data_IF_887990688700
#
_entry.id   IF_887990688700
#
_cell.length_a   1.000
_cell.length_b   1.000
_cell.length_c   1.000
_cell.angle_alpha   90.00
_cell.angle_beta   90.00
_cell.angle_gamma   90.00
#
_symmetry.space_group_name_H-M   'P 1'
#
loop_
_entity.id
_entity.type
_entity.pdbx_description
1 polymer ?
#
# COMPACT_ATOMS: atom_id res chain seq x y z
N UNK A 1 2.87 -15.52 19.66
CA UNK A 1 4.23 -16.23 19.93
C UNK A 1 5.18 -14.89 19.33
N UNK A 2 6.25 -14.26 20.10
CA UNK A 2 7.10 -13.26 20.11
C UNK A 2 8.59 -13.77 19.16
N UNK A 3 8.27 -13.65 17.81
CA UNK A 3 9.47 -13.93 16.95
C UNK A 3 10.52 -12.64 17.47
N UNK A 4 11.61 -13.13 18.34
CA UNK A 4 13.23 -12.05 18.54
C UNK A 4 13.99 -12.24 17.33
N UNK A 5 14.41 -11.16 16.97
CA UNK A 5 15.32 -10.86 15.90
C UNK A 5 16.32 -11.90 16.42
N UNK A 6 17.21 -12.31 15.63
CA UNK A 6 17.89 -13.39 15.65
C UNK A 6 19.21 -12.47 15.52
N UNK A 7 19.49 -12.08 16.12
CA UNK A 7 21.03 -11.31 16.43
C UNK A 7 21.97 -12.00 16.20
N UNK A 8 23.18 -11.57 15.33
CA UNK A 8 24.35 -12.20 14.82
C UNK A 8 25.05 -13.27 16.49
N UNK A 9 24.37 -12.36 18.07
CA UNK A 9 24.99 -12.85 19.27
C UNK A 9 24.21 -13.91 19.02
N UNK A 10 23.10 -14.60 18.59
CA UNK A 10 22.41 -16.02 19.05
C UNK A 10 22.98 -17.05 18.20
N UNK A 11 24.11 -17.01 17.65
CA UNK A 11 24.46 -18.05 16.69
C UNK A 11 25.67 -18.28 17.45
N UNK A 12 25.89 -19.81 17.23
CA UNK A 12 26.97 -20.52 18.20
C UNK A 12 27.50 -21.85 17.25
N UNK A 13 28.70 -22.15 17.67
CA UNK A 13 29.02 -23.17 17.01
C UNK A 13 28.86 -24.55 17.95
N UNK A 14 28.55 -25.90 17.40
CA UNK A 14 28.67 -26.84 17.90
C UNK A 14 29.90 -27.70 18.02
N UNK A 15 30.11 -28.85 18.82
CA UNK A 15 30.55 -29.75 19.03
C UNK A 15 31.74 -30.15 17.54
N UNK A 16 31.36 -30.32 16.78
CA UNK A 16 31.88 -30.68 15.32
C UNK A 16 31.94 -29.31 14.46
N UNK A 17 32.15 -28.09 15.23
CA UNK A 17 31.73 -26.64 14.40
C UNK A 17 31.30 -26.24 13.52
N UNK A 18 30.70 -26.37 13.53
CA UNK A 18 28.99 -25.98 12.79
C UNK A 18 28.69 -24.98 13.57
N UNK A 19 28.00 -23.43 12.69
CA UNK A 19 27.24 -22.68 13.35
C UNK A 19 25.82 -22.81 13.25
N UNK A 20 25.01 -22.68 14.60
CA UNK A 20 23.68 -23.14 14.49
C UNK A 20 22.74 -21.90 15.29
N UNK A 21 21.78 -21.47 14.90
CA UNK A 21 21.36 -20.38 15.73
C UNK A 21 20.46 -21.32 17.06
N UNK A 22 20.53 -20.21 18.02
CA UNK A 22 19.89 -20.76 18.88
C UNK A 22 18.32 -20.03 19.47
N UNK A 23 17.65 -19.63 18.61
CA UNK A 23 16.54 -18.72 18.87
C UNK A 23 15.60 -19.75 18.01
N UNK A 24 15.53 -20.96 17.85
CA UNK A 24 14.82 -21.74 17.38
C UNK A 24 14.55 -21.72 15.75
N UNK A 25 13.87 -22.95 15.48
CA UNK A 25 13.89 -23.19 14.14
C UNK A 25 12.86 -22.12 13.45
N UNK A 26 13.00 -20.99 12.29
CA UNK A 26 12.13 -20.04 11.80
C UNK A 26 11.18 -21.08 10.98
N UNK A 27 10.02 -21.32 11.69
CA UNK A 27 8.76 -22.18 11.33
C UNK A 27 8.25 -21.38 10.08
N UNK A 28 8.48 -21.76 8.75
CA UNK A 28 8.15 -21.52 7.62
C UNK A 28 6.37 -21.91 7.79
N UNK A 29 6.00 -20.80 8.05
CA UNK A 29 4.51 -21.38 7.77
C UNK A 29 3.83 -20.87 6.07
N UNK A 30 3.47 -21.75 6.04
CA UNK A 30 3.31 -22.05 3.98
C UNK A 30 1.72 -20.98 4.43
N UNK A 31 2.00 -19.47 4.07
CA UNK A 31 0.53 -19.20 3.57
C UNK A 31 -0.33 -19.46 2.30
N UNK A 32 -0.99 -19.92 2.03
CA UNK A 32 -1.70 -20.21 0.59
C UNK A 32 -1.37 -19.03 -0.57
N UNK A 33 -1.19 -18.81 -1.69
CA UNK A 33 -1.30 -18.00 -2.25
C UNK A 33 -2.23 -17.20 -1.99
N UNK A 34 -1.84 -15.17 -2.04
CA UNK A 34 -2.45 -14.29 -1.33
C UNK A 34 -4.05 -13.79 -2.28
N UNK A 35 -5.12 -13.75 -1.81
CA UNK A 35 -5.86 -13.47 -2.97
C UNK A 35 -6.18 -12.71 -3.93
N UNK A 36 -6.64 -13.26 -5.40
CA UNK A 36 -6.53 -12.03 -7.08
C UNK A 36 -7.16 -11.03 -6.15
N UNK A 37 -5.92 -9.95 -6.98
CA UNK A 37 -6.02 -8.75 -6.72
C UNK A 37 -6.89 -8.33 -7.76
N UNK A 38 -8.14 -7.37 -7.42
CA UNK A 38 -9.52 -7.21 -7.95
C UNK A 38 -9.25 -5.64 -8.09
N UNK A 39 -10.26 -4.93 -9.05
CA UNK A 39 -10.29 -3.51 -9.50
C UNK A 39 -11.90 -3.49 -9.82
N UNK A 40 -12.39 -2.26 -8.46
CA UNK A 40 -13.69 -1.71 -8.43
C UNK A 40 -13.60 -0.40 -9.01
N UNK A 41 -14.40 0.21 -10.13
CA UNK A 41 -14.61 1.48 -10.17
C UNK A 41 -14.73 2.34 -8.82
N UNK A 42 -14.27 4.01 -8.82
CA UNK A 42 -14.02 4.49 -7.48
C UNK A 42 -15.47 4.78 -7.01
N UNK A 43 -16.59 4.89 -8.01
CA UNK A 43 -17.88 5.40 -7.98
C UNK A 43 -18.57 4.22 -6.93
N UNK A 44 -17.96 3.18 -6.97
CA UNK A 44 -19.33 2.03 -6.87
C UNK A 44 -18.58 1.68 -5.14
N UNK A 45 -17.59 2.58 -4.58
CA UNK A 45 -16.90 2.33 -3.16
C UNK A 45 -17.52 3.63 -2.33
N UNK A 46 -17.64 3.32 -1.06
CA UNK A 46 -18.40 3.94 0.09
C UNK A 46 -16.47 5.38 -0.02
N UNK A 47 -16.09 5.05 1.07
CA UNK A 47 -15.10 5.48 1.60
C UNK A 47 -13.84 5.55 0.61
N UNK A 48 -12.90 6.23 0.07
CA UNK A 48 -11.76 5.77 -1.09
C UNK A 48 -10.32 6.76 -0.53
N UNK A 49 -10.40 7.21 0.38
CA UNK A 49 -9.10 7.93 0.58
C UNK A 49 -8.23 6.79 1.14
N UNK A 50 -6.80 7.04 0.93
CA UNK A 50 -5.96 6.02 1.18
C UNK A 50 -5.67 5.10 0.15
N UNK A 51 -7.08 4.94 -0.75
CA UNK A 51 -7.28 3.04 -1.37
C UNK A 51 -5.68 3.72 -2.28
N UNK A 52 -4.92 1.74 -2.71
CA UNK A 52 -4.58 1.93 -3.77
C UNK A 52 -5.47 1.97 -4.95
N UNK A 53 -5.07 2.82 -6.40
CA UNK A 53 -5.60 3.29 -7.36
C UNK A 53 -4.50 2.72 -8.48
N UNK A 54 -5.58 2.40 -9.50
CA UNK A 54 -4.63 2.51 -10.83
C UNK A 54 -5.35 3.46 -11.62
N UNK A 55 -4.89 4.60 -12.59
CA UNK A 55 -5.90 4.53 -13.95
C UNK A 55 -5.53 4.11 -15.24
N UNK A 56 -6.61 4.74 -16.01
CA UNK A 56 -6.63 3.72 -17.34
C UNK A 56 -7.29 4.91 -18.76
N UNK A 57 -6.55 5.44 -19.81
CA UNK A 57 -6.57 6.47 -20.35
C UNK A 57 -6.25 5.71 -21.70
N UNK A 58 -6.61 6.89 -22.78
CA UNK A 58 -6.39 5.89 -23.96
C UNK A 58 -4.17 5.72 -24.27
N UNK A 59 -3.13 5.74 -23.29
CA UNK A 59 -2.68 5.55 -22.81
C UNK A 59 -1.61 3.97 -22.34
N UNK A 60 -2.66 3.87 -22.27
CA UNK A 60 -2.66 2.08 -21.12
C UNK A 60 -3.61 2.67 -19.79
N UNK A 61 -2.67 1.69 -18.99
CA UNK A 61 -3.04 1.74 -17.47
C UNK A 61 -1.76 2.25 -16.96
N UNK A 62 -1.76 3.36 -15.74
CA UNK A 62 -0.75 3.55 -14.29
C UNK A 62 -1.57 3.12 -13.25
N UNK A 63 -0.35 2.26 -12.32
CA UNK A 63 -0.44 1.77 -11.04
C UNK A 63 0.69 2.57 -10.26
N UNK A 64 0.35 1.94 -9.08
CA UNK A 64 1.36 2.49 -8.30
C UNK A 64 0.97 3.95 -7.72
N UNK A 65 -0.31 4.05 -7.50
CA UNK A 65 -1.18 5.17 -7.29
C UNK A 65 -2.16 4.97 -6.22
N UNK A 66 -2.26 6.53 -5.40
CA UNK A 66 -2.76 6.49 -3.89
C UNK A 66 -4.10 7.73 -4.27
N UNK A 67 -5.49 7.33 -3.50
CA UNK A 67 -6.61 8.71 -3.67
C UNK A 67 -6.22 9.20 -2.56
N UNK A 68 -5.70 10.73 -2.84
CA UNK A 68 -5.37 11.56 -1.98
C UNK A 68 -6.41 12.56 -1.81
N UNK A 69 -7.48 12.10 -1.85
CA UNK A 69 -9.52 13.03 -1.52
C UNK A 69 -10.36 11.85 -1.59
N UNK A 70 -11.66 12.15 -1.49
CA UNK A 70 -12.58 11.69 -0.97
C UNK A 70 -12.88 12.13 -2.29
N UNK A 71 -13.87 11.25 -3.42
CA UNK A 71 -14.32 11.89 -4.47
C UNK A 71 -15.48 12.83 -4.22
N UNK A 72 -15.25 14.09 -5.16
CA UNK A 72 -15.81 15.18 -4.89
C UNK A 72 -16.41 15.54 -6.63
N UNK A 73 -17.95 16.43 -6.42
CA UNK A 73 -18.29 17.09 -7.58
C UNK A 73 -17.65 18.70 -7.86
N UNK A 74 -17.36 18.37 -9.28
CA UNK A 74 -16.86 19.84 -9.84
C UNK A 74 -17.03 20.05 -11.19
N UNK A 75 -18.02 20.96 -11.72
CA UNK A 75 -18.12 21.59 -13.13
C UNK A 75 -18.80 20.02 -13.90
N UNK A 76 -19.59 19.77 -13.07
CA UNK A 76 -20.46 19.14 -13.64
C UNK A 76 -20.00 17.05 -13.57
N UNK A 77 -18.83 17.28 -12.84
CA UNK A 77 -18.37 15.69 -13.66
C UNK A 77 -18.14 14.94 -11.71
N UNK A 78 -17.70 13.77 -11.44
CA UNK A 78 -17.02 13.30 -10.13
C UNK A 78 -15.77 13.38 -10.24
N UNK A 79 -14.97 13.86 -9.37
CA UNK A 79 -13.26 13.95 -9.36
C UNK A 79 -12.29 13.27 -8.34
N UNK A 80 -11.55 12.73 -7.72
CA UNK A 80 -10.73 12.35 -7.00
C UNK A 80 -9.07 13.17 -7.38
N UNK A 81 -8.44 12.91 -6.10
CA UNK A 81 -6.57 13.20 -6.32
C UNK A 81 -5.89 12.29 -6.46
N UNK A 82 -5.38 12.25 -7.02
CA UNK A 82 -4.34 11.08 -6.79
C UNK A 82 -2.85 11.21 -6.99
N UNK A 83 -2.13 10.70 -6.01
CA UNK A 83 -0.80 10.34 -5.66
C UNK A 83 0.27 9.37 -5.91
N UNK A 84 1.30 9.36 -6.41
CA UNK A 84 2.29 8.31 -6.38
C UNK A 84 2.55 7.49 -5.31
N UNK A 85 2.66 6.47 -5.11
CA UNK A 85 2.61 5.83 -3.63
C UNK A 85 3.81 6.04 -3.02
N UNK A 86 5.06 6.34 -3.72
CA UNK A 86 5.98 7.17 -2.44
C UNK A 86 5.99 8.29 -2.10
N UNK A 87 5.14 9.15 -2.69
CA UNK A 87 4.88 10.50 -2.52
C UNK A 87 3.76 10.67 -1.42
N UNK A 88 3.14 9.34 -1.50
CA UNK A 88 2.16 8.96 -0.46
C UNK A 88 2.87 8.64 1.32
N UNK A 89 3.73 7.96 1.38
CA UNK A 89 4.61 7.46 2.24
C UNK A 89 5.47 8.70 2.40
N UNK A 90 5.83 9.50 1.61
CA UNK A 90 6.59 10.80 2.11
C UNK A 90 5.60 11.69 2.64
N UNK A 91 4.65 11.67 2.54
CA UNK A 91 3.54 12.50 3.10
C UNK A 91 3.44 12.33 4.65
N UNK A 92 2.97 11.07 4.80
CA UNK A 92 2.59 9.78 5.68
C UNK A 92 4.11 10.42 6.82
N UNK A 93 4.92 10.12 6.46
CA UNK A 93 6.21 10.22 7.17
C UNK A 93 6.76 11.61 7.56
N UNK A 94 5.37 12.49 7.28
CA UNK A 94 5.86 14.12 7.77
C UNK A 94 4.53 13.99 9.17
N UNK A 95 4.76 14.49 10.21
CA UNK A 95 4.37 14.52 11.56
C UNK A 95 2.96 15.28 11.47
N UNK A 96 1.67 14.56 11.98
CA UNK A 96 0.95 14.52 12.42
C UNK A 96 0.28 16.48 12.26
N UNK A 97 1.01 17.19 13.40
CA UNK A 97 0.79 18.58 14.00
C UNK A 97 0.97 19.51 12.20
N UNK A 98 2.02 19.11 11.79
CA UNK A 98 2.34 20.19 10.21
C UNK A 98 2.23 18.97 8.95
N UNK A 99 1.63 17.88 9.09
CA UNK A 99 1.34 17.38 7.85
C UNK A 99 0.09 18.08 7.57
N UNK A 100 0.07 18.46 5.97
CA UNK A 100 -0.70 19.15 4.93
C UNK A 100 -2.08 18.37 4.96
N UNK A 101 -3.14 18.66 4.64
CA UNK A 101 -4.22 17.56 4.44
C UNK A 101 -4.64 16.77 3.49
N UNK A 102 -3.57 17.00 2.26
CA UNK A 102 -3.31 15.88 0.91
C UNK A 102 -1.90 16.17 0.90
N UNK A 103 -1.53 15.14 0.31
CA UNK A 103 -0.07 14.65 -0.45
C UNK A 103 0.38 16.33 -1.05
N UNK A 104 1.18 16.70 -1.63
CA UNK A 104 2.09 17.52 -2.52
C UNK A 104 1.91 17.41 -3.25
N UNK A 105 1.55 18.11 -4.95
CA UNK A 105 1.49 16.90 -6.25
C UNK A 105 0.52 16.23 -6.56
N UNK A 106 -0.54 16.05 -5.86
CA UNK A 106 -1.69 15.16 -6.06
C UNK A 106 -2.28 15.69 -7.30
N UNK A 107 -2.54 15.19 -7.95
CA UNK A 107 -3.29 15.52 -9.55
C UNK A 107 -4.78 14.80 -9.61
N UNK A 108 -5.46 15.99 -9.92
CA UNK A 108 -6.65 15.95 -9.99
C UNK A 108 -7.64 14.63 -11.50
N UNK A 109 -8.29 13.94 -10.90
CA UNK A 109 -8.31 12.78 -11.77
C UNK A 109 -10.04 12.66 -12.28
N UNK A 110 -10.39 12.57 -12.88
CA UNK A 110 -12.36 11.95 -13.76
C UNK A 110 -12.15 10.67 -12.95
N UNK A 111 -13.33 10.61 -11.97
CA UNK A 111 -13.34 9.31 -11.49
C UNK A 111 -13.50 8.31 -12.55
N UNK A 112 -14.34 8.15 -13.38
CA UNK A 112 -14.65 7.30 -14.72
C UNK A 112 -12.98 6.63 -15.31
N UNK A 113 -12.16 7.24 -14.59
CA UNK A 113 -10.51 7.29 -15.15
C UNK A 113 -9.74 6.22 -13.77
N UNK A 114 -10.79 6.00 -13.01
CA UNK A 114 -10.22 5.64 -12.05
C UNK A 114 -10.57 4.44 -11.09
N UNK A 115 -9.56 3.49 -10.78
CA UNK A 115 -9.98 2.12 -10.12
C UNK A 115 -9.52 2.00 -9.10
N UNK A 116 -10.30 1.37 -7.94
CA UNK A 116 -9.31 1.47 -6.53
C UNK A 116 -9.03 -0.66 -6.42
N UNK A 117 -7.89 -0.60 -5.97
CA UNK A 117 -7.88 -2.14 -5.51
C UNK A 117 -8.30 -2.76 -4.72
N UNK A 118 -9.31 -3.77 -4.77
CA UNK A 118 -10.07 -4.59 -3.77
C UNK A 118 -9.41 -6.36 -3.66
N UNK A 119 -8.89 -6.36 -2.32
CA UNK A 119 -8.66 -7.77 -2.35
C UNK A 119 -9.71 -8.61 -1.50
N UNK A 120 -9.97 -9.88 -2.20
CA UNK A 120 -11.19 -10.81 -1.64
C UNK A 120 -10.83 -10.88 -0.10
N UNK A 121 -11.83 -10.89 0.63
CA UNK A 121 -11.34 -11.51 2.00
C UNK A 121 -11.47 -12.95 1.91
#
# INVERSE_FOLDING_TARGET
MTERESKWEDLTFDENGRLVDLAGPVEFVSFGPPAPITWAAVMDLGEVFGRRAAVRNSRGSTYDLRIASEAFEDAGGWYVHLVGEDQWWAWLSIDEEHRPARPARATCWPTRYVWSEIRGS
#
